data_IF_504024297153
#
_entry.id   IF_504024297153
#
_cell.length_a   1.000
_cell.length_b   1.000
_cell.length_c   1.000
_cell.angle_alpha   90.00
_cell.angle_beta   90.00
_cell.angle_gamma   90.00
#
_symmetry.space_group_name_H-M   'P 1'
#
loop_
_entity.id
_entity.type
_entity.pdbx_description
1 polymer ?
#
# COMPACT_ATOMS: atom_id res chain seq x y z
N UNK A 1 19.55 14.41 7.28
CA UNK A 1 19.12 15.71 6.70
C UNK A 1 17.98 14.55 6.59
N UNK A 2 16.60 15.40 7.46
CA UNK A 2 15.59 14.62 7.90
C UNK A 2 14.26 15.67 6.39
N UNK A 3 13.57 14.97 5.92
CA UNK A 3 12.82 14.66 4.70
C UNK A 3 11.50 14.53 5.17
N UNK A 4 10.66 15.88 4.74
CA UNK A 4 9.51 15.87 4.61
C UNK A 4 8.39 15.46 2.99
N UNK A 5 7.34 14.35 3.26
CA UNK A 5 6.80 14.02 2.16
C UNK A 5 5.53 14.19 2.55
N UNK A 6 4.97 14.80 0.97
CA UNK A 6 3.77 15.72 1.20
C UNK A 6 2.84 15.53 -0.28
N UNK A 7 1.24 15.57 -0.08
CA UNK A 7 0.99 15.39 -1.45
C UNK A 7 0.44 17.40 -1.74
N UNK A 8 0.51 17.46 -2.90
CA UNK A 8 0.25 18.66 -3.20
C UNK A 8 -1.15 18.46 -4.26
N UNK A 9 -2.41 18.90 -4.45
CA UNK A 9 -3.31 19.23 -5.18
C UNK A 9 -3.19 20.18 -6.51
N UNK A 10 -2.93 19.87 -7.88
CA UNK A 10 -2.67 20.96 -8.72
C UNK A 10 -3.98 20.54 -9.88
N UNK A 11 -4.82 21.03 -9.68
CA UNK A 11 -6.14 20.78 -10.53
C UNK A 11 -6.95 19.58 -9.85
N UNK A 12 -6.90 18.46 -11.12
CA UNK A 12 -7.13 17.30 -10.81
C UNK A 12 -6.04 16.16 -10.27
N UNK A 13 -5.32 16.44 -10.61
CA UNK A 13 -3.83 15.70 -10.21
C UNK A 13 -3.37 15.92 -8.65
N UNK A 14 -2.97 14.61 -8.30
CA UNK A 14 -2.23 14.47 -6.59
C UNK A 14 -1.29 14.34 -6.97
N UNK A 15 -0.01 15.49 -6.51
CA UNK A 15 1.51 15.39 -6.79
C UNK A 15 2.16 14.89 -5.73
N UNK A 16 3.35 14.03 -6.02
CA UNK A 16 4.22 13.59 -4.60
C UNK A 16 5.04 14.86 -4.49
N UNK A 17 5.57 15.52 -3.51
CA UNK A 17 6.35 16.61 -3.34
C UNK A 17 7.41 15.66 -1.70
N UNK A 18 8.27 16.57 -2.01
CA UNK A 18 9.27 16.53 -0.83
C UNK A 18 10.28 17.67 -0.74
N UNK A 19 10.35 18.10 0.62
CA UNK A 19 11.21 19.42 0.90
C UNK A 19 12.30 18.61 2.09
N UNK A 20 13.03 19.54 2.70
CA UNK A 20 13.51 18.99 3.98
C UNK A 20 13.03 19.74 5.14
N UNK A 21 13.35 19.00 6.06
CA UNK A 21 12.76 19.49 7.48
C UNK A 21 12.68 20.91 8.18
N UNK A 22 14.31 21.26 7.67
CA UNK A 22 14.62 22.54 7.71
C UNK A 22 14.61 23.72 7.04
N UNK A 23 13.39 23.19 6.39
CA UNK A 23 12.43 24.07 5.39
C UNK A 23 13.39 23.96 4.01
N UNK A 24 12.94 25.24 3.13
CA UNK A 24 13.22 25.18 1.52
C UNK A 24 11.94 24.99 0.59
N UNK A 25 12.74 24.85 -0.74
CA UNK A 25 11.83 24.80 -1.85
C UNK A 25 11.32 23.23 -1.95
N UNK A 26 9.96 23.35 -2.29
CA UNK A 26 10.00 21.80 -2.02
C UNK A 26 10.01 21.11 -3.70
N UNK A 27 10.63 19.92 -3.74
CA UNK A 27 10.75 19.16 -5.32
C UNK A 27 10.11 18.51 -5.43
N UNK A 28 9.39 17.99 -6.68
CA UNK A 28 7.90 17.52 -7.43
C UNK A 28 8.81 16.37 -7.49
N UNK A 29 8.11 14.93 -6.94
CA UNK A 29 9.36 13.72 -7.27
C UNK A 29 8.41 13.05 -8.59
N UNK A 30 6.84 13.31 -8.75
CA UNK A 30 6.41 12.33 -9.98
C UNK A 30 5.90 13.31 -10.83
N UNK A 31 6.69 12.82 -12.51
CA UNK A 31 6.65 12.94 -13.28
C UNK A 31 6.20 12.76 -14.78
N UNK A 32 5.14 11.87 -14.27
CA UNK A 32 3.81 11.12 -15.23
C UNK A 32 2.59 12.18 -14.89
N UNK A 33 2.25 12.77 -15.78
CA UNK A 33 1.00 13.42 -15.53
C UNK A 33 0.00 12.96 -16.85
N UNK A 34 -0.54 11.69 -16.25
CA UNK A 34 -1.45 11.17 -16.77
C UNK A 34 -2.70 12.07 -16.41
N UNK A 35 -3.65 12.43 -17.11
CA UNK A 35 -4.39 13.26 -16.65
C UNK A 35 -5.46 12.34 -15.95
N UNK A 36 -6.21 12.86 -14.69
CA UNK A 36 -7.33 12.30 -13.69
C UNK A 36 -6.26 10.87 -13.35
N UNK A 37 -5.16 11.50 -13.40
CA UNK A 37 -4.73 10.09 -12.56
C UNK A 37 -3.86 10.96 -10.61
N UNK A 38 -4.14 10.30 -9.61
CA UNK A 38 -4.07 11.10 -8.39
C UNK A 38 -3.33 9.74 -7.52
N UNK A 39 -2.10 10.41 -7.19
CA UNK A 39 -1.20 9.58 -6.24
C UNK A 39 -1.65 9.54 -4.83
N UNK A 40 -2.01 8.39 -3.73
CA UNK A 40 -2.15 8.84 -2.60
C UNK A 40 -1.65 7.77 -1.52
N UNK A 41 -1.55 7.61 -0.29
CA UNK A 41 -1.05 6.78 1.13
C UNK A 41 0.52 6.50 0.54
N UNK A 42 1.16 8.08 0.40
CA UNK A 42 2.32 7.57 0.73
C UNK A 42 3.05 7.51 2.27
N UNK A 43 3.90 6.94 1.67
CA UNK A 43 4.88 6.42 2.86
C UNK A 43 6.51 6.12 2.62
N UNK A 44 7.51 6.56 3.29
CA UNK A 44 8.76 5.79 3.25
C UNK A 44 8.76 4.50 3.51
N UNK A 45 9.54 4.34 2.77
CA UNK A 45 10.32 3.15 3.14
C UNK A 45 11.39 3.10 4.79
N UNK A 46 11.45 2.36 5.43
CA UNK A 46 12.25 2.38 6.66
C UNK A 46 13.89 3.09 6.10
N UNK A 47 14.46 2.73 5.30
CA UNK A 47 15.33 3.22 4.53
C UNK A 47 15.71 4.66 4.69
N UNK A 48 14.27 5.58 4.34
CA UNK A 48 14.43 6.90 3.63
C UNK A 48 14.84 6.93 2.45
N UNK A 49 15.60 5.50 1.41
CA UNK A 49 15.75 5.94 0.48
C UNK A 49 14.57 5.47 -0.67
N UNK A 50 13.56 5.06 -0.74
CA UNK A 50 12.72 4.73 -1.22
C UNK A 50 11.25 5.22 -0.63
N UNK A 51 10.24 5.12 -1.55
CA UNK A 51 8.43 5.77 -1.04
C UNK A 51 7.74 4.77 -1.92
N UNK A 52 6.74 4.49 -1.08
CA UNK A 52 5.63 3.67 -1.99
C UNK A 52 4.58 4.69 -2.08
N UNK A 53 3.78 4.47 -3.16
CA UNK A 53 2.33 4.91 -2.99
C UNK A 53 1.16 4.00 -3.77
N UNK A 54 0.36 4.55 -3.89
CA UNK A 54 -1.37 3.89 -4.43
C UNK A 54 -1.04 5.23 -5.84
N UNK A 55 -1.71 4.49 -6.89
CA UNK A 55 -2.04 5.36 -7.88
C UNK A 55 -3.80 4.88 -8.16
N UNK A 56 -3.95 6.22 -8.68
CA UNK A 56 -6.00 5.97 -8.86
C UNK A 56 -6.33 6.66 -9.81
N UNK A 57 -6.55 6.12 -11.13
CA UNK A 57 -7.68 6.80 -12.63
C UNK A 57 -9.20 7.33 -11.61
N UNK A 58 -8.95 8.70 -10.89
CA UNK A 58 -9.63 8.97 -10.49
C UNK A 58 -10.47 9.97 -11.86
N UNK A 59 -9.99 10.38 -12.87
CA UNK A 59 -10.78 10.75 -14.04
C UNK A 59 -11.30 10.36 -14.62
N UNK A 60 -11.20 9.11 -14.98
CA UNK A 60 -12.41 8.23 -15.06
C UNK A 60 -13.36 7.05 -13.86
N UNK A 61 -12.71 7.18 -12.66
CA UNK A 61 -13.88 7.23 -12.17
C UNK A 61 -15.10 7.80 -11.68
N UNK A 62 -14.87 9.25 -11.49
CA UNK A 62 -15.68 10.31 -11.59
C UNK A 62 -16.61 10.64 -13.13
N UNK A 63 -15.96 9.95 -13.56
CA UNK A 63 -17.09 9.89 -15.07
C UNK A 63 -17.95 8.43 -14.83
N UNK A 64 -17.45 7.64 -13.86
CA UNK A 64 -18.15 6.15 -13.94
C UNK A 64 -17.65 5.37 -14.96
N UNK A 65 -16.43 5.91 -15.63
CA UNK A 65 -15.59 5.00 -16.87
C UNK A 65 -14.85 3.75 -16.35
N UNK A 66 -14.43 3.20 -17.01
CA UNK A 66 -13.73 1.98 -16.96
C UNK A 66 -12.73 2.16 -16.19
N UNK A 67 -12.13 2.11 -15.17
CA UNK A 67 -10.96 2.87 -14.41
C UNK A 67 -9.62 2.04 -14.49
N UNK A 68 -8.51 2.40 -15.17
CA UNK A 68 -7.50 1.52 -14.58
C UNK A 68 -7.41 1.05 -13.32
N UNK A 69 -6.65 -0.47 -13.31
CA UNK A 69 -7.08 -0.77 -11.49
C UNK A 69 -5.86 0.27 -10.76
N UNK A 70 -6.25 0.05 -9.21
CA UNK A 70 -5.57 0.90 -8.46
C UNK A 70 -4.10 -0.09 -8.28
N UNK A 71 -2.97 1.04 -8.72
CA UNK A 71 -1.82 0.29 -8.24
C UNK A 71 -0.78 0.22 -7.33
N UNK A 72 0.03 -0.29 -6.75
CA UNK A 72 1.09 0.27 -5.77
C UNK A 72 2.03 0.37 -6.84
N UNK A 73 3.01 1.43 -6.07
CA UNK A 73 4.48 1.90 -7.16
C UNK A 73 5.20 2.05 -5.92
N UNK A 74 6.60 1.77 -6.57
CA UNK A 74 7.73 2.08 -5.30
C UNK A 74 8.33 3.29 -6.64
N UNK A 75 9.38 4.11 -5.85
CA UNK A 75 10.31 4.96 -6.43
C UNK A 75 11.52 5.38 -5.46
N UNK A 76 12.47 5.45 -5.89
CA UNK A 76 14.00 5.77 -5.50
C UNK A 76 13.91 7.26 -5.37
N UNK A 77 14.20 7.88 -4.41
CA UNK A 77 13.77 9.05 -4.38
C UNK A 77 15.40 10.29 -5.20
N UNK A 78 16.50 9.43 -4.98
CA UNK A 78 17.50 9.98 -5.61
C UNK A 78 17.79 9.90 -7.34
N UNK A 79 16.89 8.41 -7.99
CA UNK A 79 17.23 7.64 -9.19
C UNK A 79 15.68 8.80 -9.92
N UNK A 80 15.07 8.96 -9.05
CA UNK A 80 13.64 9.64 -9.28
C UNK A 80 12.76 8.08 -10.60
N UNK A 81 13.67 6.70 -10.29
CA UNK A 81 12.67 5.43 -11.13
C UNK A 81 11.36 5.15 -10.46
N UNK A 82 10.51 5.11 -11.19
CA UNK A 82 8.90 4.69 -10.96
C UNK A 82 9.15 3.28 -11.16
N UNK A 83 8.66 2.06 -10.31
CA UNK A 83 8.50 0.74 -10.33
C UNK A 83 7.23 0.39 -9.56
N UNK A 84 6.39 -0.18 -11.10
CA UNK A 84 5.07 -0.47 -10.51
C UNK A 84 5.59 -2.25 -9.66
N UNK A 85 4.83 -2.29 -8.52
CA UNK A 85 4.97 -3.33 -7.63
C UNK A 85 3.92 -4.39 -7.65
N UNK A 86 2.73 -3.79 -7.95
CA UNK A 86 1.46 -4.97 -8.13
C UNK A 86 0.37 -3.80 -8.45
N UNK A 87 -0.35 -4.61 -9.56
CA UNK A 87 -1.81 -3.78 -9.37
C UNK A 87 -3.35 -4.83 -8.71
N UNK A 88 -4.13 -4.20 -8.61
CA UNK A 88 -5.27 -4.86 -7.97
C UNK A 88 -5.56 -5.04 -6.54
N UNK A 89 -4.57 -4.30 -5.96
CA UNK A 89 -4.68 -4.49 -4.11
C UNK A 89 -5.06 -2.91 -4.13
N UNK A 90 -6.78 -2.98 -3.71
CA UNK A 90 -7.35 -2.06 -3.72
C UNK A 90 -8.04 -0.96 -2.34
N UNK A 91 -7.15 -1.55 -1.34
CA UNK A 91 -7.17 -1.06 0.09
C UNK A 91 -7.01 0.37 -0.32
N UNK A 92 -7.72 1.22 0.91
CA UNK A 92 -7.06 2.09 1.29
C UNK A 92 -5.53 3.07 1.96
N UNK A 93 -5.16 2.32 2.18
CA UNK A 93 -4.29 1.99 2.90
C UNK A 93 -3.12 1.39 2.49
N UNK A 94 -1.42 1.34 3.36
CA UNK A 94 0.00 0.89 2.66
C UNK A 94 0.97 0.99 3.90
N UNK A 95 1.55 0.03 4.16
CA UNK A 95 2.27 0.28 5.10
C UNK A 95 3.85 -0.63 4.64
N UNK A 96 4.93 0.16 4.61
CA UNK A 96 6.21 -0.63 4.69
C UNK A 96 6.17 -1.76 5.79
N UNK A 97 6.89 -3.21 4.93
CA UNK A 97 7.60 -3.77 6.55
C UNK A 97 8.52 -3.13 6.90
N UNK A 98 9.05 -3.55 8.03
CA UNK A 98 10.73 -2.87 9.15
C UNK A 98 11.40 -2.84 8.26
N UNK A 99 11.77 -3.93 7.82
CA UNK A 99 12.77 -4.30 6.70
C UNK A 99 12.97 -3.80 5.61
N UNK A 100 11.96 -3.18 4.96
CA UNK A 100 11.58 -2.89 3.58
C UNK A 100 11.31 -3.52 2.53
N UNK A 101 11.74 -4.86 3.00
CA UNK A 101 11.27 -5.47 1.62
C UNK A 101 10.18 -6.17 0.98
N UNK A 102 8.89 -5.29 1.95
CA UNK A 102 7.89 -5.57 1.66
C UNK A 102 6.63 -4.52 1.90
N UNK A 103 5.53 -4.42 1.08
CA UNK A 103 4.67 -3.40 1.04
C UNK A 103 3.16 -4.63 1.51
N UNK A 104 2.75 -3.81 2.60
CA UNK A 104 1.30 -4.45 2.79
C UNK A 104 0.32 -3.21 2.24
N UNK A 105 -0.65 -3.95 2.34
CA UNK A 105 -2.35 -2.94 1.68
C UNK A 105 -3.39 -4.61 1.97
N UNK A 106 -4.56 -3.69 2.13
CA UNK A 106 -5.47 -4.30 2.36
C UNK A 106 -6.18 -4.80 0.97
N UNK A 107 -7.25 -5.43 0.76
CA UNK A 107 -8.52 -5.94 -0.32
C UNK A 107 -9.18 -6.52 -0.07
N UNK A 108 -10.53 -6.50 -0.51
CA UNK A 108 -12.09 -6.94 -0.02
C UNK A 108 -11.57 -8.62 -1.03
N UNK A 109 -11.37 -9.47 0.17
CA UNK A 109 -11.32 -10.99 -0.44
C UNK A 109 -12.41 -11.46 -1.44
N UNK A 110 -12.27 -11.99 -2.61
CA UNK A 110 -13.32 -12.36 -3.51
C UNK A 110 -14.41 -12.91 -3.27
N UNK A 111 -14.39 -13.75 -2.29
CA UNK A 111 -15.06 -14.93 -1.59
C UNK A 111 -16.02 -13.99 -0.27
N UNK A 112 -15.63 -12.94 -0.33
CA UNK A 112 -17.04 -12.34 0.79
C UNK A 112 -17.90 -11.08 0.07
N UNK A 113 -18.99 -12.01 0.57
CA UNK A 113 -20.40 -11.78 -0.28
C UNK A 113 -21.00 -10.38 0.46
N UNK A 114 -20.10 -9.72 1.52
CA UNK A 114 -20.77 -8.99 2.59
C UNK A 114 -20.50 -7.24 1.82
N UNK A 115 -20.71 -6.06 2.43
CA UNK A 115 -19.69 -4.60 1.81
C UNK A 115 -18.78 -4.95 1.87
N UNK A 116 -18.04 -4.15 1.41
CA UNK A 116 -16.40 -3.78 1.11
C UNK A 116 -15.75 -4.07 2.65
N UNK A 117 -16.30 -3.57 3.55
CA UNK A 117 -15.73 -3.18 5.21
C UNK A 117 -15.36 -4.64 6.00
N UNK A 118 -16.32 -5.08 5.40
CA UNK A 118 -16.45 -6.87 6.43
C UNK A 118 -16.01 -8.06 5.60
N UNK A 119 -15.07 -8.22 4.47
CA UNK A 119 -14.09 -8.86 3.70
C UNK A 119 -13.11 -8.47 3.39
N UNK A 120 -12.34 -7.08 4.19
CA UNK A 120 -10.89 -6.92 4.11
C UNK A 120 -10.44 -8.14 4.73
N UNK A 121 -8.79 -8.17 4.10
CA UNK A 121 -7.34 -9.39 4.31
C UNK A 121 -6.83 -8.35 3.99
N UNK A 122 -5.20 -8.25 4.39
CA UNK A 122 -4.43 -7.79 4.35
C UNK A 122 -3.45 -8.75 3.57
N UNK A 123 -2.91 -8.27 2.66
CA UNK A 123 -1.92 -9.27 1.96
C UNK A 123 -0.44 -8.11 1.92
N UNK A 124 0.50 -8.87 1.67
CA UNK A 124 2.09 -8.67 1.54
C UNK A 124 2.58 -8.80 -0.27
N UNK A 125 3.16 -7.65 -0.66
CA UNK A 125 3.92 -7.85 -1.95
C UNK A 125 5.05 -7.35 -1.69
N UNK A 126 6.05 -8.04 -2.48
CA UNK A 126 7.51 -7.73 -2.42
C UNK A 126 7.80 -6.66 -2.57
N UNK A 127 8.67 -5.33 -2.54
CA UNK A 127 8.82 -3.89 -2.72
C UNK A 127 9.28 -4.46 -4.26
N UNK A 128 10.03 -5.15 -4.81
CA UNK A 128 10.56 -5.67 -5.68
C UNK A 128 9.64 -5.93 -6.94
N UNK A 129 8.03 -6.12 -6.48
CA UNK A 129 7.23 -6.59 -7.55
C UNK A 129 6.74 -8.05 -7.44
N UNK A 130 5.61 -8.09 -7.49
CA UNK A 130 4.89 -9.43 -7.83
C UNK A 130 3.49 -9.57 -7.50
N UNK A 131 3.15 -11.09 -7.36
CA UNK A 131 2.20 -11.38 -7.05
C UNK A 131 1.93 -11.11 -5.51
N UNK A 132 0.54 -10.65 -4.79
CA UNK A 132 0.32 -10.40 -3.46
C UNK A 132 -0.04 -11.86 -2.82
N UNK A 133 0.55 -11.84 -1.76
CA UNK A 133 0.61 -12.70 -0.78
C UNK A 133 -0.52 -12.91 -0.03
N UNK A 134 -1.46 -13.44 0.77
CA UNK A 134 -2.69 -13.47 2.12
C UNK A 134 -2.05 -13.61 3.31
N UNK A 135 -2.12 -12.97 4.04
CA UNK A 135 -1.49 -12.81 5.12
C UNK A 135 -2.71 -13.09 6.16
N UNK A 136 -2.40 -13.82 7.24
CA UNK A 136 -3.24 -14.10 8.69
C UNK A 136 -3.71 -12.97 9.43
N UNK A 137 -4.40 -11.88 8.03
CA UNK A 137 -4.63 -11.09 9.28
C UNK A 137 -6.37 -10.42 8.77
N UNK A 138 -7.34 -10.31 9.34
CA UNK A 138 -8.38 -10.28 9.04
C UNK A 138 -9.15 -8.69 9.26
N UNK A 139 -8.41 -8.07 8.17
CA UNK A 139 -9.08 -5.88 8.68
C UNK A 139 -8.23 -5.65 7.87
N UNK A 140 -7.92 -4.12 7.88
CA UNK A 140 -7.65 -3.41 6.91
C UNK A 140 -6.70 -2.40 8.07
N UNK A 141 -5.82 -1.63 7.11
CA UNK A 141 -5.11 -0.07 7.92
C UNK A 141 -3.63 -0.97 8.67
N UNK A 142 -3.13 -1.52 8.24
CA UNK A 142 -1.78 -2.60 8.64
C UNK A 142 -0.95 -0.98 8.91
N UNK A 143 -0.26 -1.43 9.99
CA UNK A 143 0.91 -0.90 10.15
C UNK A 143 1.71 -1.74 11.72
N UNK A 144 3.07 -1.29 10.73
CA UNK A 144 4.14 -2.56 11.41
C UNK A 144 5.02 -1.78 12.54
N UNK A 145 5.31 -2.25 13.56
CA UNK A 145 5.74 -2.38 14.65
C UNK A 145 7.16 -2.24 14.03
N UNK A 146 8.39 -1.00 14.94
CA UNK A 146 9.48 -0.29 14.46
C UNK A 146 10.24 -1.86 14.54
N UNK A 147 10.19 -3.14 15.59
CA UNK A 147 11.06 -3.88 15.93
C UNK A 147 10.66 -5.03 14.61
N UNK A 148 9.47 -4.98 13.81
CA UNK A 148 8.92 -5.89 12.75
C UNK A 148 8.45 -7.18 13.43
N UNK A 149 8.31 -7.11 14.67
CA UNK A 149 7.46 -8.28 15.28
C UNK A 149 5.74 -8.41 15.71
N UNK A 150 5.28 -7.16 15.30
CA UNK A 150 3.90 -7.04 15.27
C UNK A 150 3.31 -6.47 14.37
N UNK A 151 2.19 -6.39 14.03
CA UNK A 151 1.47 -5.51 13.36
C UNK A 151 0.48 -5.02 14.18
N UNK A 152 -0.54 -3.33 13.76
CA UNK A 152 -1.62 -2.96 14.58
C UNK A 152 -2.82 -2.92 12.99
N UNK A 153 -3.69 -3.22 13.26
CA UNK A 153 -4.71 -3.21 12.07
C UNK A 153 -5.84 -2.91 12.22
N UNK A 154 -6.31 -2.12 11.75
CA UNK A 154 -8.47 -2.06 12.14
C UNK A 154 -9.28 -3.06 11.67
N UNK A 155 -10.45 -3.54 12.15
CA UNK A 155 -11.33 -4.17 12.01
C UNK A 155 -12.70 -3.46 12.05
N UNK A 156 -13.81 -3.94 11.43
CA UNK A 156 -14.82 -3.36 11.31
C UNK A 156 -15.66 -4.73 12.07
N UNK A 157 -16.59 -4.10 13.07
CA UNK A 157 -17.39 -5.19 13.46
C UNK A 157 -18.82 -4.20 13.73
N UNK A 158 -19.93 -5.18 13.81
CA UNK A 158 -21.46 -4.67 13.87
C UNK A 158 -21.39 -2.91 14.89
N UNK A 159 -20.54 -2.87 15.55
CA UNK A 159 -20.96 -1.92 16.65
C UNK A 159 -19.78 -0.56 15.82
N UNK A 160 -19.14 -0.94 15.20
CA UNK A 160 -17.84 0.21 15.12
C UNK A 160 -16.47 -0.66 14.78
N UNK A 161 -14.94 0.41 15.00
CA UNK A 161 -13.99 0.24 14.55
C UNK A 161 -13.63 -0.84 15.20
N UNK A 162 -12.45 -1.27 15.76
CA UNK A 162 -11.92 -2.42 16.78
C UNK A 162 -10.66 -1.88 16.42
N UNK A 163 -9.42 -1.61 16.84
CA UNK A 163 -8.01 -1.99 16.82
C UNK A 163 -7.57 -3.13 17.45
N UNK A 164 -6.23 -3.80 16.58
CA UNK A 164 -5.91 -4.87 16.97
C UNK A 164 -4.16 -5.03 16.42
N UNK A 165 -3.94 -5.90 17.70
CA UNK A 165 -2.17 -5.80 17.62
C UNK A 165 -2.18 -7.46 17.36
N UNK A 166 -1.45 -7.82 16.14
CA UNK A 166 -1.00 -9.27 15.72
C UNK A 166 0.61 -9.72 16.08
N UNK A 167 0.75 -10.97 16.49
CA UNK A 167 2.35 -11.27 16.65
C UNK A 167 1.68 -12.76 15.42
N UNK A 168 2.80 -13.43 14.73
CA UNK A 168 2.81 -14.35 14.33
C UNK A 168 1.86 -14.08 12.75
N UNK A 169 1.77 -12.77 12.27
CA UNK A 169 0.95 -12.70 10.92
C UNK A 169 1.33 -13.27 9.97
N UNK A 170 2.15 -13.65 9.63
CA UNK A 170 3.24 -14.35 8.21
C UNK A 170 1.89 -15.87 8.05
N UNK A 171 1.56 -15.67 6.71
CA UNK A 171 0.28 -17.27 6.41
C UNK A 171 1.74 -18.41 6.72
N UNK A 172 1.04 -19.64 7.58
CA UNK A 172 1.94 -20.70 7.80
C UNK A 172 2.14 -21.03 6.28
N UNK A 173 3.34 -21.68 6.65
CA UNK A 173 4.60 -22.51 5.74
C UNK A 173 3.42 -23.78 5.24
N UNK A 174 3.27 -23.67 4.05
CA UNK A 174 2.22 -24.93 3.17
C UNK A 174 3.58 -25.91 3.40
N UNK A 175 3.34 -26.70 4.42
CA UNK A 175 4.24 -27.77 4.75
C UNK A 175 4.50 -28.69 2.95
N UNK A 176 5.19 -29.57 3.45
CA UNK A 176 5.90 -30.65 1.63
C UNK A 176 4.31 -30.94 1.11
N UNK A 177 4.11 -30.79 0.05
CA UNK A 177 2.65 -31.78 -0.57
C UNK A 177 3.19 -32.95 -0.64
N UNK A 178 2.38 -33.70 0.68
CA UNK A 178 2.41 -34.87 0.10
C UNK A 178 2.67 -35.20 -1.04
N UNK A 179 3.39 -36.06 -1.80
CA UNK A 179 2.94 -36.86 -3.02
C UNK A 179 2.62 -38.36 -2.91
N UNK A 180 0.96 -37.64 -3.55
CA UNK A 180 0.15 -39.04 -3.71
C UNK A 180 0.94 -39.88 -4.69
N UNK A 181 1.49 -41.10 -3.74
CA UNK A 181 1.94 -42.02 -4.84
C UNK A 181 1.00 -42.78 -5.17
N UNK A 182 0.83 -42.88 -6.58
CA UNK A 182 0.13 -43.93 -7.72
C UNK A 182 0.43 -45.35 -7.10
#
# INVERSE_FOLDING_TARGET
MTKILFLIQEKELKNIFIVSADGGEPVRLTKKDKKGFQYTSTRWCPDGKKIAFRSLDYGSWEKGEKAEPISIWTMDVKEGELKLVTEGLFGWDLCWSSDGRYILSSKKEESSKGPWQEGQRVFRVSADGGAPEKMNINGSAPDYSPDGKKIAYSRLVEYGTEYWIVENFLPEEKGPKKSKSR
#
